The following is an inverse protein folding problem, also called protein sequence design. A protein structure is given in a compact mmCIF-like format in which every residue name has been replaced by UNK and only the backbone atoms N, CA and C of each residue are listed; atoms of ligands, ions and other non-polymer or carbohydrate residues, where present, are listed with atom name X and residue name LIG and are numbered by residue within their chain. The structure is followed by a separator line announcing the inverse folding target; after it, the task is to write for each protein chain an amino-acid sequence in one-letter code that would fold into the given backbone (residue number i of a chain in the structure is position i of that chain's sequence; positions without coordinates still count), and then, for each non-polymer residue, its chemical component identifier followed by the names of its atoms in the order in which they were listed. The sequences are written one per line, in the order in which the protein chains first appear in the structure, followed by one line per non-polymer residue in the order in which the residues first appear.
data_IF_814334577453
#
_entry.id   IF_814334577453
#
_cell.length_a   1.000
_cell.length_b   1.000
_cell.length_c   1.000
_cell.angle_alpha   90.00
_cell.angle_beta   90.00
_cell.angle_gamma   90.00
#
_symmetry.space_group_name_H-M   'P 1'
#
loop_
_entity.id
_entity.type
_entity.pdbx_description
1 polymer ?
#
# COMPACT_ATOMS: atom_id res chain seq x y z
N UNK A 1 -27.57 -11.46 -19.23
CA UNK A 1 -27.53 -10.81 -20.01
C UNK A 1 -26.47 -10.18 -20.45
N UNK A 2 -26.83 -9.36 -22.00
CA UNK A 2 -25.68 -8.78 -22.20
C UNK A 2 -25.95 -7.39 -21.50
N UNK A 3 -24.49 -6.82 -20.80
CA UNK A 3 -24.72 -5.58 -20.13
C UNK A 3 -23.45 -4.66 -19.99
N UNK A 4 -23.20 -3.89 -19.92
CA UNK A 4 -22.03 -2.99 -19.49
C UNK A 4 -21.70 -3.41 -17.87
N UNK A 5 -20.38 -4.04 -17.88
CA UNK A 5 -19.56 -4.13 -16.74
C UNK A 5 -18.47 -3.88 -16.41
N UNK A 6 -17.84 -3.71 -15.32
CA UNK A 6 -16.03 -3.05 -15.17
C UNK A 6 -15.37 -4.06 -15.64
N UNK A 7 -14.12 -4.30 -16.16
CA UNK A 7 -13.21 -5.10 -16.21
C UNK A 7 -11.92 -4.13 -15.65
N UNK A 8 -11.23 -5.06 -14.88
CA UNK A 8 -10.11 -4.50 -14.41
C UNK A 8 -8.75 -5.57 -14.78
N UNK A 9 -8.07 -4.42 -15.35
CA UNK A 9 -7.23 -5.06 -16.02
C UNK A 9 -5.12 -5.50 -14.95
N UNK A 10 -5.37 -6.42 -14.60
CA UNK A 10 -4.54 -6.92 -13.74
C UNK A 10 -2.62 -6.93 -13.95
N UNK A 11 -2.91 -6.28 -14.93
CA UNK A 11 -1.11 -5.85 -14.85
C UNK A 11 -0.97 -4.43 -15.01
N UNK A 12 -2.22 -3.33 -14.80
CA UNK A 12 -2.33 -2.16 -14.68
C UNK A 12 -2.28 -1.83 -12.94
N UNK A 13 -3.33 -2.78 -13.05
CA UNK A 13 -3.50 -2.72 -11.23
C UNK A 13 -1.99 -2.81 -10.05
N UNK A 14 -2.21 -2.15 -9.41
CA UNK A 14 -1.00 -1.84 -8.58
C UNK A 14 -1.78 -2.28 -6.95
N UNK A 15 -3.18 -2.55 -6.94
CA UNK A 15 -3.91 -3.08 -5.88
C UNK A 15 -3.79 -1.88 -4.61
N UNK A 16 -3.95 -0.51 -4.63
CA UNK A 16 -4.17 0.45 -3.76
C UNK A 16 -5.62 0.38 -2.89
N UNK A 17 -6.50 -0.29 -3.47
CA UNK A 17 -7.79 -0.53 -3.19
C UNK A 17 -8.54 0.64 -3.35
N UNK A 18 -8.82 1.54 -3.47
CA UNK A 18 -9.14 3.45 -4.55
C UNK A 18 -10.87 2.44 -4.83
N UNK A 19 -10.66 1.51 -5.85
CA UNK A 19 -11.51 1.37 -6.26
C UNK A 19 -12.34 0.39 -5.42
N UNK A 20 -11.92 -0.47 -5.19
CA UNK A 20 -13.12 -1.62 -4.02
C UNK A 20 -13.80 -0.42 -2.31
N UNK A 21 -13.23 0.77 -2.24
CA UNK A 21 -13.41 2.03 -1.37
C UNK A 21 -14.53 2.63 -1.93
N UNK A 22 -14.72 3.03 -3.50
CA UNK A 22 -15.40 3.64 -4.16
C UNK A 22 -16.84 3.00 -4.37
N UNK A 23 -16.60 1.86 -4.64
CA UNK A 23 -17.78 0.56 -4.89
C UNK A 23 -19.13 0.84 -4.05
N UNK A 24 -20.14 1.35 -4.03
CA UNK A 24 -20.72 1.32 -3.04
C UNK A 24 -21.81 -0.03 -2.98
N UNK A 25 -21.59 -1.04 -3.89
CA UNK A 25 -22.11 -2.19 -4.23
C UNK A 25 -21.28 -3.44 -3.64
N UNK A 26 -20.31 -2.89 -3.31
CA UNK A 26 -19.52 -3.77 -2.77
C UNK A 26 -18.87 -5.13 -3.44
N UNK A 27 -18.67 -4.70 -5.05
CA UNK A 27 -19.10 -5.69 -6.10
C UNK A 27 -17.60 -5.92 -6.16
N UNK A 28 -16.63 -5.12 -5.88
CA UNK A 28 -14.65 -5.44 -5.63
C UNK A 28 -13.93 -5.85 -4.62
N UNK A 29 -13.27 -6.86 -4.60
CA UNK A 29 -11.97 -7.51 -3.88
C UNK A 29 -10.58 -7.02 -3.66
N UNK A 30 -9.83 -7.10 -3.43
CA UNK A 30 -8.37 -7.23 -3.02
C UNK A 30 -7.93 -8.35 -3.12
N UNK A 31 -7.82 -9.49 -4.13
CA UNK A 31 -7.35 -10.43 -3.78
C UNK A 31 -5.65 -10.89 -4.28
N UNK A 32 -4.67 -11.52 -3.53
CA UNK A 32 -3.13 -11.33 -3.62
C UNK A 32 -3.16 -10.18 -4.22
N UNK A 33 -3.38 -8.69 -3.56
CA UNK A 33 -2.70 -7.59 -4.26
C UNK A 33 -3.09 -6.71 -5.32
N UNK A 34 -4.54 -7.71 -6.32
CA UNK A 34 -5.09 -7.02 -6.99
C UNK A 34 -6.30 -6.65 -6.97
N UNK A 35 -6.84 -5.74 -7.54
CA UNK A 35 -8.53 -5.49 -7.57
C UNK A 35 -8.86 -6.78 -8.36
N UNK A 36 -9.96 -7.13 -8.07
CA UNK A 36 -10.96 -8.15 -8.98
C UNK A 36 -12.74 -8.05 -8.40
N UNK A 37 -13.40 -8.05 -9.82
CA UNK A 37 -14.56 -7.75 -9.42
C UNK A 37 -14.76 -9.20 -9.61
N UNK A 38 -15.68 -9.25 -7.93
CA UNK A 38 -15.87 -10.77 -7.17
C UNK A 38 -17.23 -11.22 -6.83
N UNK A 39 -18.33 -10.34 -7.66
CA UNK A 39 -19.46 -10.31 -7.26
C UNK A 39 -20.22 -9.28 -8.68
N UNK A 40 -20.27 -10.36 -9.95
CA UNK A 40 -20.86 -9.32 -11.23
C UNK A 40 -22.17 -8.77 -10.74
N UNK A 41 -23.25 -9.51 -9.96
CA UNK A 41 -24.42 -9.05 -9.80
C UNK A 41 -24.33 -8.13 -9.09
N UNK A 42 -23.69 -8.13 -7.85
CA UNK A 42 -23.59 -6.26 -7.30
C UNK A 42 -23.00 -5.22 -7.95
N UNK A 43 -22.45 -5.32 -9.01
CA UNK A 43 -21.40 -4.09 -10.10
C UNK A 43 -22.94 -3.72 -11.19
N UNK A 44 -23.60 -2.53 -10.87
CA UNK A 44 -24.81 -0.93 -11.25
C UNK A 44 -24.13 -0.99 -12.73
N UNK A 45 -22.91 -0.99 -13.00
CA UNK A 45 -22.23 -0.59 -13.88
C UNK A 45 -22.45 0.90 -14.26
N UNK A 46 -22.34 1.63 -13.64
CA UNK A 46 -22.28 3.05 -13.48
C UNK A 46 -20.50 3.53 -12.98
N UNK A 47 -19.82 3.08 -13.27
CA UNK A 47 -18.52 2.91 -12.88
C UNK A 47 -17.77 3.82 -11.94
N UNK A 48 -18.35 4.05 -10.75
CA UNK A 48 -17.97 5.23 -9.59
C UNK A 48 -16.25 4.59 -9.35
N UNK A 49 -15.90 3.95 -9.62
CA UNK A 49 -14.58 3.48 -9.67
C UNK A 49 -13.85 3.45 -10.44
N UNK A 50 -14.07 3.91 -11.35
CA UNK A 50 -12.76 4.13 -12.53
C UNK A 50 -12.00 5.93 -12.59
N UNK A 51 -12.40 6.84 -12.04
CA UNK A 51 -12.14 8.06 -12.10
C UNK A 51 -11.22 8.02 -10.51
N UNK A 52 -11.42 6.59 -9.48
CA UNK A 52 -11.08 6.47 -8.19
C UNK A 52 -9.64 5.75 -8.53
N UNK A 53 -9.01 4.92 -10.08
CA UNK A 53 -8.32 4.71 -10.37
C UNK A 53 -6.91 5.39 -10.55
N UNK A 54 -5.82 5.28 -10.12
CA UNK A 54 -4.73 5.85 -10.24
C UNK A 54 -3.60 5.25 -11.45
N UNK A 55 -3.90 4.37 -11.81
CA UNK A 55 -3.19 3.70 -12.84
C UNK A 55 -3.91 3.43 -14.01
N UNK A 56 -5.41 3.94 -14.26
CA UNK A 56 -6.18 3.75 -15.18
C UNK A 56 -6.55 1.92 -15.61
N UNK A 57 -6.73 1.18 -14.54
CA UNK A 57 -6.71 0.06 -14.35
C UNK A 57 -8.24 -0.57 -15.06
N UNK A 58 -8.92 -0.11 -14.96
CA UNK A 58 -10.34 -0.34 -14.65
C UNK A 58 -11.15 0.41 -15.95
N UNK A 59 -11.96 0.21 -16.69
CA UNK A 59 -12.91 0.00 -17.79
C UNK A 59 -14.15 -0.78 -18.28
N UNK A 60 -14.84 -0.11 -18.67
CA UNK A 60 -16.05 -1.05 -19.29
C UNK A 60 -15.69 -2.02 -20.34
N UNK A 61 -16.72 -2.53 -19.89
CA UNK A 61 -17.09 -3.86 -21.13
C UNK A 61 -18.73 -4.27 -21.08
N UNK A 62 -18.76 -4.66 -22.38
CA UNK A 62 -20.44 -5.50 -22.75
C UNK A 62 -19.71 -6.75 -22.77
N UNK A 63 -20.60 -7.64 -22.09
CA UNK A 63 -20.34 -8.85 -21.96
C UNK A 63 -21.84 -9.48 -21.31
N UNK A 64 -21.85 -10.55 -21.40
CA UNK A 64 -22.63 -11.48 -20.86
C UNK A 64 -22.08 -11.73 -19.39
N UNK A 65 -23.02 -10.87 -18.48
CA UNK A 65 -23.26 -11.41 -16.89
C UNK A 65 -24.95 -11.75 -16.26
N UNK A 66 -24.50 -12.02 -14.85
CA UNK A 66 -25.71 -11.76 -14.17
C UNK A 66 -26.46 -10.53 -14.10
N UNK A 67 -27.71 -10.36 -13.78
CA UNK A 67 -28.33 -9.54 -13.48
C UNK A 67 -27.93 -8.49 -12.15
N UNK A 68 -27.89 -7.36 -12.51
CA UNK A 68 -27.53 -6.38 -11.38
C UNK A 68 -28.76 -6.80 -9.90
N UNK A 69 -28.51 -7.22 -8.61
CA UNK A 69 -29.34 -7.55 -7.64
C UNK A 69 -29.04 -6.58 -6.30
N UNK A 70 -30.18 -5.27 -6.32
CA UNK A 70 -30.23 -4.36 -5.54
C UNK A 70 -30.47 -5.07 -3.85
N UNK A 71 -31.70 -6.29 -4.52
CA UNK A 71 -31.90 -6.31 -3.00
C UNK A 71 -30.34 -7.62 -2.14
N UNK A 72 -29.72 -8.11 -3.22
CA UNK A 72 -28.88 -8.63 -2.34
C UNK A 72 -28.14 -7.68 -2.05
N UNK A 73 -27.72 -6.34 -2.82
CA UNK A 73 -26.48 -5.77 -2.37
C UNK A 73 -26.86 -4.84 -0.96
N UNK A 74 -28.52 -4.37 -0.74
CA UNK A 74 -29.51 -4.64 0.56
C UNK A 74 -28.65 -5.20 1.68
N UNK A 75 -29.36 -6.52 1.40
CA UNK A 75 -29.20 -7.45 2.52
C UNK A 75 -27.37 -7.76 3.15
N UNK A 76 -26.19 -7.50 1.89
CA UNK A 76 -25.42 -7.60 1.85
C UNK A 76 -24.49 -6.49 3.31
N UNK A 77 -25.04 -4.99 2.13
CA UNK A 77 -24.90 -3.83 3.15
C UNK A 77 -25.27 -3.81 4.42
N UNK A 78 -26.82 -4.29 4.92
CA UNK A 78 -27.12 -4.50 6.29
C UNK A 78 -26.41 -5.67 6.81
N UNK A 79 -25.50 -6.50 6.71
CA UNK A 79 -25.08 -7.22 7.12
C UNK A 79 -23.53 -6.82 7.35
N UNK A 80 -22.70 -6.18 6.55
CA UNK A 80 -22.07 -5.49 6.82
C UNK A 80 -22.39 -4.34 7.86
N UNK A 81 -23.18 -3.78 8.00
CA UNK A 81 -23.16 -2.66 9.12
C UNK A 81 -23.42 -3.05 10.31
N UNK A 82 -23.18 -4.31 10.39
CA UNK A 82 -23.02 -5.19 12.18
C UNK A 82 -21.98 -6.16 11.84
N UNK A 83 -21.31 -6.12 11.00
CA UNK A 83 -19.81 -6.71 10.83
C UNK A 83 -19.03 -5.30 10.48
N UNK A 84 -18.29 -4.74 10.65
CA UNK A 84 -17.51 -3.48 10.24
C UNK A 84 -16.33 -4.31 9.29
N UNK A 85 -16.63 -4.31 7.91
CA UNK A 85 -15.81 -4.50 6.91
C UNK A 85 -15.28 -3.64 6.04
N UNK A 86 -14.69 -2.47 6.92
CA UNK A 86 -14.23 -1.43 5.78
C UNK A 86 -13.03 -1.81 5.59
N UNK A 87 -11.79 -1.90 4.49
CA UNK A 87 -10.62 -2.02 4.12
C UNK A 87 -10.08 -2.28 5.17
N UNK A 88 -9.46 -3.50 5.60
CA UNK A 88 -8.12 -3.70 6.87
C UNK A 88 -7.65 -1.94 7.07
N UNK A 89 -6.97 -1.23 5.86
CA UNK A 89 -6.48 -0.50 6.36
C UNK A 89 -7.25 0.89 6.48
N UNK A 90 -8.14 0.78 7.07
CA UNK A 90 -9.13 2.29 6.87
C UNK A 90 -9.97 1.74 8.19
N UNK A 91 -10.10 0.43 9.02
CA UNK A 91 -10.51 -0.07 9.70
C UNK A 91 -10.11 0.60 11.40
N UNK A 92 -10.92 1.65 11.66
CA UNK A 92 -10.67 1.86 13.60
C UNK A 92 -10.36 0.64 14.39
N UNK A 93 -9.11 0.73 15.14
CA UNK A 93 -9.27 -0.06 16.12
C UNK A 93 -8.35 0.64 17.71
N UNK A 94 -9.07 0.24 18.86
CA UNK A 94 -7.84 0.50 19.51
C UNK A 94 -6.87 -0.98 20.15
N UNK A 95 -5.49 -0.05 19.60
CA UNK A 95 -4.96 -1.44 20.58
C UNK A 95 -4.49 -1.13 21.82
N UNK A 96 -4.83 -2.03 22.88
CA UNK A 96 -4.46 -2.02 24.09
C UNK A 96 -3.20 -3.15 24.41
N UNK A 97 -2.08 -2.32 24.76
CA UNK A 97 -1.00 -3.12 25.25
C UNK A 97 -0.93 -3.19 26.76
N UNK A 98 -0.62 -4.77 27.16
CA UNK A 98 -0.35 -4.69 28.27
C UNK A 98 0.73 -4.09 28.81
N UNK A 99 0.91 -3.47 29.68
CA UNK A 99 1.73 -2.69 30.23
C UNK A 99 3.17 -3.72 30.94
N UNK A 100 4.49 -3.71 30.42
CA UNK A 100 5.14 -5.22 31.11
C UNK A 100 4.98 -4.45 32.54
N UNK A 101 5.09 -5.94 33.06
CA UNK A 101 4.99 -6.22 34.67
C UNK A 101 6.27 -5.36 35.31
N UNK A 102 6.34 -4.61 36.39
CA UNK A 102 7.32 -3.80 37.09
C UNK A 102 8.52 -5.08 37.17
N UNK A 103 9.16 -5.72 36.68
CA UNK A 103 10.49 -6.86 36.92
C UNK A 103 11.28 -6.60 36.00
N UNK A 104 10.77 -6.08 34.68
CA UNK A 104 11.62 -5.16 33.80
C UNK A 104 12.77 -3.95 34.08
N UNK A 105 14.02 -4.15 34.20
CA UNK A 105 15.00 -2.86 34.41
C UNK A 105 14.33 -1.80 34.36
N UNK A 106 14.16 -0.67 35.12
CA UNK A 106 14.35 0.84 34.74
C UNK A 106 14.69 1.15 33.36
N UNK A 107 13.82 1.30 32.47
CA UNK A 107 14.08 1.87 31.33
C UNK A 107 14.53 3.80 31.53
N UNK A 108 15.85 3.30 31.25
CA UNK A 108 16.44 4.61 31.10
C UNK A 108 16.10 5.50 30.05
N UNK A 109 15.50 6.81 30.07
CA UNK A 109 14.70 7.60 28.44
C UNK A 109 15.88 7.79 27.84
N UNK A 110 16.87 6.80 27.07
CA UNK A 110 17.88 7.45 25.93
C UNK A 110 16.80 7.91 25.21
N UNK A 111 17.73 9.32 24.88
CA UNK A 111 17.11 10.10 24.04
C UNK A 111 17.32 9.25 22.34
N UNK A 112 16.38 9.24 21.92
CA UNK A 112 16.78 8.82 20.80
C UNK A 112 16.55 9.10 19.28
N UNK A 113 17.91 9.63 19.05
CA UNK A 113 18.52 10.52 18.13
C UNK A 113 17.63 9.56 16.81
N UNK A 114 17.09 10.61 15.81
CA UNK A 114 16.93 11.01 14.99
C UNK A 114 18.31 10.22 13.75
N UNK A 115 17.54 8.91 13.02
CA UNK A 115 18.16 8.42 12.16
C UNK A 115 17.94 8.65 10.88
N UNK A 116 17.01 9.54 10.77
CA UNK A 116 16.98 10.58 9.38
C UNK A 116 18.26 11.13 8.29
N UNK A 117 18.67 10.56 7.24
CA UNK A 117 19.55 10.98 6.62
C UNK A 117 19.73 11.90 5.26
N UNK A 118 18.29 11.82 5.03
CA UNK A 118 17.82 12.93 3.70
C UNK A 118 16.53 13.70 3.99
N UNK A 119 16.26 14.44 3.49
CA UNK A 119 15.53 15.30 3.09
C UNK A 119 15.13 15.98 1.59
N UNK A 120 13.85 15.79 1.14
CA UNK A 120 12.15 15.40 1.78
C UNK A 120 12.45 13.92 1.65
N UNK A 121 11.75 13.31 2.19
CA UNK A 121 11.13 11.80 2.68
C UNK A 121 10.33 11.41 2.07
N UNK A 122 9.58 12.76 1.17
CA UNK A 122 7.91 11.75 0.74
C UNK A 122 8.40 11.18 -0.63
N UNK A 123 8.14 10.36 -1.34
CA UNK A 123 8.76 9.78 -2.82
C UNK A 123 8.03 10.68 -3.30
N UNK A 124 7.26 11.25 -3.77
CA UNK A 124 6.40 12.80 -4.14
C UNK A 124 7.26 14.07 -4.59
N UNK A 125 8.00 14.43 -3.64
CA UNK A 125 8.91 15.66 -3.53
C UNK A 125 10.50 15.32 -3.66
N UNK A 126 10.94 14.19 -3.02
CA UNK A 126 11.80 13.46 -3.58
C UNK A 126 12.46 13.91 -4.93
N UNK A 127 14.07 14.55 -5.03
CA UNK A 127 14.34 14.52 -6.55
C UNK A 127 14.95 13.33 -7.35
N UNK A 128 14.90 13.47 -8.36
CA UNK A 128 15.48 11.81 -9.13
C UNK A 128 16.54 11.69 -8.86
N UNK A 129 17.80 12.81 -8.76
CA UNK A 129 19.13 12.57 -8.47
C UNK A 129 19.47 13.37 -7.22
N UNK A 130 19.68 13.16 -6.34
CA UNK A 130 20.89 13.86 -5.14
C UNK A 130 21.74 13.51 -4.69
N UNK A 131 22.53 14.04 -4.33
CA UNK A 131 23.80 13.16 -3.73
C UNK A 131 24.18 12.66 -2.46
N UNK A 132 23.00 12.00 -1.73
CA UNK A 132 22.61 11.12 -0.98
C UNK A 132 22.23 10.20 -1.51
N UNK A 133 22.28 9.93 -2.77
CA UNK A 133 21.51 8.23 -3.28
C UNK A 133 22.58 7.72 -3.74
N UNK A 134 23.92 8.61 -3.68
CA UNK A 134 25.14 8.05 -4.06
C UNK A 134 26.11 6.61 -3.19
N UNK A 135 25.94 5.24 -3.27
CA UNK A 135 26.49 4.62 -2.68
C UNK A 135 24.99 3.99 -1.74
N UNK A 136 23.91 4.85 -1.90
CA UNK A 136 22.91 4.55 -0.92
C UNK A 136 22.17 3.28 -0.89
N UNK A 137 22.27 2.80 0.38
CA UNK A 137 21.11 1.78 0.51
C UNK A 137 19.60 2.28 0.93
N UNK A 138 19.01 2.35 -0.15
CA UNK A 138 17.81 2.66 -0.11
C UNK A 138 16.45 1.93 0.70
N UNK A 139 15.59 2.87 1.72
CA UNK A 139 14.58 2.31 2.58
C UNK A 139 13.41 2.73 1.88
N UNK A 140 12.53 2.22 1.70
CA UNK A 140 11.15 2.48 0.45
C UNK A 140 9.77 2.01 1.78
N UNK A 141 9.74 2.94 2.31
CA UNK A 141 8.51 2.92 3.73
C UNK A 141 7.29 3.38 3.62
N UNK A 142 5.97 2.52 3.93
CA UNK A 142 4.29 2.99 4.09
C UNK A 142 4.58 3.71 5.03
N UNK A 143 3.81 5.45 5.15
CA UNK A 143 3.71 5.87 6.33
C UNK A 143 3.51 5.60 7.14
N UNK A 144 2.51 4.86 7.32
CA UNK A 144 2.05 4.15 8.63
C UNK A 144 3.33 3.39 9.66
N UNK A 145 4.34 2.54 8.73
CA UNK A 145 5.05 1.91 9.64
C UNK A 145 5.95 2.23 10.49
N UNK A 146 6.60 3.64 10.81
CA UNK A 146 7.43 4.56 11.61
C UNK A 146 6.57 4.50 12.50
N UNK A 147 4.84 4.63 12.62
CA UNK A 147 4.26 4.95 14.10
C UNK A 147 4.14 3.75 14.02
N UNK A 148 4.00 2.45 13.53
CA UNK A 148 3.26 1.42 14.14
C UNK A 148 4.61 0.61 14.76
N UNK A 149 6.20 0.60 14.07
CA UNK A 149 6.75 0.13 15.07
C UNK A 149 8.02 0.83 15.87
N UNK A 150 7.09 0.97 17.04
CA UNK A 150 8.20 1.80 17.82
C UNK A 150 10.51 1.85 17.29
N UNK A 151 10.81 0.65 16.89
CA UNK A 151 12.35 0.56 17.07
C UNK A 151 12.64 1.00 15.36
N UNK A 152 11.59 1.70 14.41
CA UNK A 152 11.66 2.15 13.08
C UNK A 152 12.85 3.00 12.62
N UNK A 153 13.29 3.93 13.72
CA UNK A 153 14.39 4.28 13.52
C UNK A 153 15.70 3.59 13.66
N UNK A 154 16.01 2.86 14.28
CA UNK A 154 17.12 2.00 14.65
C UNK A 154 16.92 0.64 13.47
N UNK A 155 16.20 0.14 13.40
CA UNK A 155 16.05 -1.30 12.27
C UNK A 155 16.09 -1.02 11.21
N UNK A 156 15.26 0.22 11.27
CA UNK A 156 15.27 0.23 9.25
C UNK A 156 15.91 2.06 8.64
N UNK A 157 15.85 2.36 9.57
CA UNK A 157 16.19 3.76 9.54
C UNK A 157 17.96 4.26 9.11
N UNK A 158 18.36 3.50 9.92
CA UNK A 158 20.10 4.12 10.18
C UNK A 158 21.04 3.53 8.94
N UNK A 159 21.87 4.01 8.48
CA UNK A 159 22.22 4.25 7.24
C UNK A 159 21.70 3.69 6.22
N UNK A 160 20.65 4.12 6.24
CA UNK A 160 19.67 4.07 4.91
C UNK A 160 19.16 5.58 4.56
N UNK A 161 19.20 6.13 3.19
CA UNK A 161 17.94 6.93 2.55
C UNK A 161 16.92 6.55 2.48
N UNK A 162 16.01 7.45 3.27
CA UNK A 162 14.79 6.69 3.40
C UNK A 162 13.44 7.80 2.37
N UNK A 163 12.92 6.78 1.82
CA UNK A 163 11.45 7.59 1.18
C UNK A 163 10.33 6.54 1.38
N UNK A 164 9.21 7.87 1.72
CA UNK A 164 7.99 7.13 2.06
C UNK A 164 7.10 7.70 1.28
N UNK A 165 6.10 6.87 1.42
CA UNK A 165 4.32 6.80 0.64
C UNK A 165 3.51 6.26 0.71
N UNK A 166 2.36 6.51 0.69
CA UNK A 166 1.46 6.39 0.81
C UNK A 166 0.14 6.14 -0.87
N UNK A 167 0.45 5.07 -1.72
CA UNK A 167 -0.39 4.87 -2.50
C UNK A 167 -1.94 4.98 -2.50
N UNK A 168 -2.50 4.91 -1.37
CA UNK A 168 -3.74 4.88 -1.10
C UNK A 168 -4.39 6.40 -1.11
N UNK A 169 -3.23 7.12 0.25
CA UNK A 169 -3.81 8.58 0.09
C UNK A 169 -3.00 9.71 -1.26
N UNK A 170 -2.40 9.04 -1.91
CA UNK A 170 -1.69 9.58 -2.43
C UNK A 170 -1.89 9.42 -3.75
N UNK A 171 -2.72 8.18 -4.49
CA UNK A 171 -3.53 8.33 -5.74
C UNK A 171 -2.59 8.08 -7.02
N UNK A 172 -1.18 7.51 -6.50
CA UNK A 172 -0.31 7.94 -7.88
C UNK A 172 0.41 6.17 -7.94
N UNK A 173 0.41 5.82 -9.06
CA UNK A 173 1.63 4.72 -9.20
C UNK A 173 3.33 5.53 -9.01
N UNK A 174 4.13 4.96 -8.21
CA UNK A 174 5.17 5.44 -7.54
C UNK A 174 6.05 4.79 -8.68
N UNK A 175 5.79 3.71 -9.61
CA UNK A 175 6.63 2.78 -10.04
C UNK A 175 8.13 3.52 -11.03
N UNK A 176 7.24 4.65 -11.53
CA UNK A 176 8.19 5.29 -12.85
C UNK A 176 9.13 6.46 -11.85
N UNK A 177 8.51 7.24 -10.59
CA UNK A 177 9.76 8.01 -9.81
C UNK A 177 10.78 7.07 -9.42
N UNK A 178 10.34 5.55 -8.81
CA UNK A 178 11.08 5.03 -8.12
C UNK A 178 12.06 4.54 -9.27
N UNK A 179 11.60 3.85 -10.39
CA UNK A 179 12.70 3.92 -11.35
C UNK A 179 13.63 4.37 -11.86
N UNK A 180 12.99 5.74 -12.06
CA UNK A 180 14.09 7.33 -12.58
C UNK A 180 15.33 7.17 -11.26
N UNK A 181 14.66 7.20 -9.89
CA UNK A 181 15.18 7.45 -8.96
C UNK A 181 16.52 6.47 -9.15
N UNK A 182 15.95 4.92 -9.55
CA UNK A 182 16.88 3.66 -9.02
C UNK A 182 18.15 3.58 -10.44
N UNK A 183 17.53 4.32 -11.45
CA UNK A 183 18.60 4.45 -12.90
C UNK A 183 19.49 5.20 -12.46
N UNK A 184 19.17 6.84 -12.17
CA UNK A 184 20.07 7.56 -12.11
C UNK A 184 21.04 7.86 -10.87
N UNK A 185 20.86 7.06 -9.95
CA UNK A 185 21.53 6.96 -9.28
C UNK A 185 22.18 5.71 -8.94
N UNK A 186 24.02 5.49 -7.81
CA UNK A 186 24.43 4.28 -7.76
C UNK A 186 23.68 4.02 -6.24
N UNK A 187 22.89 2.85 -6.29
CA UNK A 187 21.78 2.35 -4.98
C UNK A 187 22.53 0.96 -4.84
N UNK A 188 22.73 0.66 -3.78
CA UNK A 188 23.56 -0.19 -3.62
C UNK A 188 22.57 -1.52 -3.26
N UNK A 189 21.27 -1.64 -2.62
CA UNK A 189 20.22 -2.27 -2.03
C UNK A 189 18.87 -1.53 -1.52
N UNK A 190 17.96 -2.25 -1.57
CA UNK A 190 16.71 -1.79 -1.02
C UNK A 190 15.83 -2.47 -0.35
N UNK A 191 15.35 -2.19 0.79
CA UNK A 191 14.56 -2.29 1.52
C UNK A 191 13.15 -2.04 1.45
N UNK A 192 12.06 -2.55 1.60
CA UNK A 192 10.72 -2.05 1.37
C UNK A 192 10.25 -2.43 2.65
N UNK A 193 9.70 -1.48 3.52
CA UNK A 193 8.91 -2.10 4.82
C UNK A 193 7.32 -1.04 4.25
N UNK A 194 6.37 -2.63 4.88
CA UNK A 194 5.19 -2.32 4.49
C UNK A 194 4.44 -2.58 5.67
N UNK A 195 2.77 -1.92 5.65
CA UNK A 195 2.07 -2.83 6.76
C UNK A 195 1.07 -3.97 6.22
N UNK A 196 1.07 -4.85 6.87
CA UNK A 196 0.20 -5.70 6.50
C UNK A 196 -1.08 -5.64 6.20
N UNK A 197 -1.62 -4.12 5.81
CA UNK A 197 -2.66 -4.38 4.96
C UNK A 197 -3.08 -4.39 3.81
N UNK A 198 -4.00 -4.23 2.73
CA UNK A 198 -4.16 -4.70 1.44
C UNK A 198 -3.34 -3.60 0.73
N UNK A 199 -3.81 -2.42 0.83
CA UNK A 199 -3.41 -0.86 0.57
C UNK A 199 -1.79 -0.73 0.46
N UNK A 200 -1.02 -1.38 1.47
CA UNK A 200 0.45 -1.32 1.06
C UNK A 200 1.03 -2.08 0.12
N UNK A 201 0.52 -2.71 -0.10
CA UNK A 201 0.81 -3.93 -1.32
C UNK A 201 1.07 -3.12 -2.38
N UNK A 202 0.47 -1.90 -3.00
CA UNK A 202 0.58 -1.14 -3.87
C UNK A 202 2.09 -0.33 -3.74
N UNK A 203 2.53 -0.09 -2.78
CA UNK A 203 3.68 0.21 -2.75
C UNK A 203 5.16 -0.25 -2.85
N UNK A 204 4.64 -2.19 -2.29
CA UNK A 204 5.35 -3.10 -2.64
C UNK A 204 5.70 -3.74 -4.56
N UNK A 205 4.50 -3.15 -4.87
CA UNK A 205 4.28 -3.53 -6.37
C UNK A 205 5.18 -2.55 -6.94
N UNK A 206 4.93 -1.56 -7.01
CA UNK A 206 5.93 -0.13 -7.42
C UNK A 206 7.37 -0.39 -7.12
N UNK A 207 7.50 -0.47 -6.05
CA UNK A 207 9.00 -0.63 -5.93
C UNK A 207 9.44 -2.13 -6.28
N UNK A 208 8.90 -3.18 -6.80
CA UNK A 208 9.40 -4.32 -7.65
C UNK A 208 9.31 -3.38 -9.15
N UNK A 209 8.09 -3.37 -9.27
CA UNK A 209 8.16 -2.74 -10.69
C UNK A 209 9.53 -1.82 -11.04
N UNK A 210 9.81 -1.02 -10.50
CA UNK A 210 10.37 -0.01 -10.45
C UNK A 210 12.30 -0.56 -10.41
N UNK A 211 12.60 -1.51 -9.58
CA UNK A 211 13.53 -2.73 -9.57
C UNK A 211 13.75 -2.98 -11.19
N UNK A 212 12.74 -4.22 -11.36
CA UNK A 212 12.45 -4.60 -13.23
C UNK A 212 12.96 -3.58 -13.85
N UNK A 213 12.41 -2.45 -13.60
CA UNK A 213 12.14 -1.37 -14.67
C UNK A 213 13.65 -0.68 -14.96
N UNK A 214 14.38 -0.65 -13.79
CA UNK A 214 15.84 -0.06 -13.84
C UNK A 214 16.78 -0.82 -14.74
N UNK A 215 16.81 -1.81 -15.08
CA UNK A 215 17.93 -2.61 -15.72
C UNK A 215 19.17 -3.17 -14.73
N UNK A 216 19.11 -2.64 -13.49
CA UNK A 216 20.33 -2.93 -12.61
C UNK A 216 19.80 -4.12 -11.80
N UNK A 217 20.92 -5.00 -11.53
CA UNK A 217 20.75 -6.08 -10.17
C UNK A 217 21.19 -5.93 -9.08
N UNK A 218 20.08 -4.95 -8.10
CA UNK A 218 20.10 -4.75 -6.74
C UNK A 218 19.54 -5.81 -6.12
N UNK A 219 20.33 -6.15 -4.71
CA UNK A 219 19.34 -6.78 -3.93
C UNK A 219 18.13 -6.09 -2.91
N UNK A 220 17.16 -6.82 -2.92
CA UNK A 220 16.37 -6.24 -2.30
C UNK A 220 15.77 -7.27 -1.36
N UNK A 221 14.47 -6.49 -0.30
CA UNK A 221 14.19 -7.70 0.34
C UNK A 221 12.63 -6.84 1.25
N UNK A 222 11.62 -7.44 1.30
CA UNK A 222 10.53 -6.89 1.85
C UNK A 222 10.12 -7.23 3.32
N UNK A 223 9.67 -6.39 4.29
CA UNK A 223 9.55 -6.77 5.50
C UNK A 223 8.22 -6.46 5.62
N UNK A 224 7.06 -6.80 6.09
CA UNK A 224 6.45 -6.47 6.70
C UNK A 224 5.83 -6.41 8.50
N UNK A 225 4.88 -4.94 8.62
CA UNK A 225 5.01 -4.91 9.84
C UNK A 225 3.51 -4.91 10.06
N UNK A 226 2.91 -5.59 11.35
CA UNK A 226 1.43 -5.47 11.72
C UNK A 226 1.19 -4.15 12.50
N UNK A 227 -0.31 -4.63 12.27
CA UNK A 227 -0.74 -3.00 13.02
C UNK A 227 -0.24 -2.91 14.52
N UNK A 228 -0.49 -4.20 15.36
CA UNK A 228 -0.07 -4.32 16.29
C UNK A 228 1.61 -3.89 16.56
N UNK A 229 2.49 -3.73 15.44
CA UNK A 229 3.73 -3.18 15.54
C UNK A 229 5.10 -3.97 15.68
N UNK A 230 4.13 -5.68 14.89
CA UNK A 230 5.40 -6.43 14.87
C UNK A 230 6.08 -6.54 13.84
N UNK A 231 7.61 -7.33 13.49
CA UNK A 231 8.01 -7.83 12.21
C UNK A 231 6.84 -9.22 12.11
N UNK A 232 6.53 -8.91 10.97
CA UNK A 232 5.69 -10.52 10.56
C UNK A 232 6.83 -11.18 9.33
N UNK A 233 7.42 -12.64 10.16
CA UNK A 233 7.62 -13.39 9.16
C UNK A 233 7.27 -14.24 7.90
#
# INVERSE_FOLDING_TARGET
MIRKIIRIDKEKCNGCGACADACHEGAIDIIDGKAELVREHFCDGLGDCLPECPTGAISFEEREAPEYDEEAVKRAQTKIRSTHTGCPGSKSMQIQRQEPSETEKPFSPAIQVSKLQNWPVQIKLAPVSAPYFNGAKLLIAADCTAYAYAGFHQDFMRNKVTLIGCPKLDQVDYSEKLTAIIQNNNIQSVTIVRMEVPCCGGLEMAAKKALQSSGKFIPWQVVTISIDGKIME
#
